data_IF_950725710943
#
_entry.id   IF_950725710943
#
_cell.length_a   1.000
_cell.length_b   1.000
_cell.length_c   1.000
_cell.angle_alpha   90.00
_cell.angle_beta   90.00
_cell.angle_gamma   90.00
#
_symmetry.space_group_name_H-M   'P 1'
#
loop_
_entity.id
_entity.type
_entity.pdbx_description
1 polymer ?
#
# COMPACT_ATOMS: atom_id res chain seq x y z
N UNK A 1 -19.81 -2.53 0.73
CA UNK A 1 -18.83 -1.45 0.23
C UNK A 1 -18.97 0.32 1.06
N UNK A 2 -17.92 0.51 1.07
CA UNK A 2 -17.83 2.02 1.94
C UNK A 2 -16.75 2.77 1.57
N UNK A 3 -16.80 3.53 1.17
CA UNK A 3 -15.69 4.84 1.11
C UNK A 3 -15.80 6.29 0.85
N UNK A 4 -14.43 6.83 0.99
CA UNK A 4 -14.26 8.32 1.66
C UNK A 4 -13.23 8.81 1.05
N UNK A 5 -13.44 10.11 0.95
CA UNK A 5 -12.28 11.21 0.16
C UNK A 5 -11.94 11.92 1.38
N UNK A 6 -11.04 12.75 2.23
CA UNK A 6 -10.58 13.83 3.21
C UNK A 6 -9.72 14.70 2.44
N UNK A 7 -9.72 15.90 2.03
CA UNK A 7 -8.50 16.16 1.45
C UNK A 7 -9.08 17.91 2.26
N UNK A 8 -7.65 18.56 2.71
CA UNK A 8 -7.33 20.24 3.22
C UNK A 8 -7.41 20.77 1.90
N UNK A 9 -8.63 21.59 2.02
CA UNK A 9 -7.97 23.00 0.65
C UNK A 9 -7.40 23.99 0.05
N UNK A 10 -6.50 23.97 0.91
CA UNK A 10 -5.29 24.80 0.45
C UNK A 10 -4.24 23.70 0.53
N UNK A 11 -4.25 22.78 0.87
CA UNK A 11 -3.00 21.45 0.28
C UNK A 11 -2.44 20.98 1.63
N UNK A 12 -2.55 21.66 2.95
CA UNK A 12 -1.86 21.56 4.08
C UNK A 12 -1.83 20.47 4.40
N UNK A 13 -0.73 19.83 4.44
CA UNK A 13 -0.27 18.01 5.15
C UNK A 13 -0.63 18.15 6.84
N UNK A 14 -1.32 17.30 7.36
CA UNK A 14 -1.55 17.36 8.66
C UNK A 14 -1.85 15.55 9.33
N UNK A 15 -1.19 15.34 10.48
CA UNK A 15 -1.00 14.26 11.10
C UNK A 15 -3.03 14.15 11.48
N UNK A 16 -3.37 15.04 11.56
CA UNK A 16 -4.80 15.26 12.21
C UNK A 16 -5.76 15.10 11.05
N UNK A 17 -5.89 15.19 9.89
CA UNK A 17 -6.41 14.50 8.87
C UNK A 17 -6.02 13.32 8.25
N UNK A 18 -5.22 12.87 8.72
CA UNK A 18 -4.47 11.21 8.63
C UNK A 18 -6.05 10.62 9.90
N UNK A 19 -5.71 10.69 10.94
CA UNK A 19 -6.66 10.68 12.11
C UNK A 19 -8.29 10.76 11.99
N UNK A 20 -8.40 11.94 11.32
CA UNK A 20 -10.04 11.97 10.94
C UNK A 20 -10.50 10.81 9.91
N UNK A 21 -9.68 10.22 8.53
CA UNK A 21 -9.98 9.40 7.67
C UNK A 21 -9.87 8.01 8.36
N UNK A 22 -8.37 7.44 9.44
CA UNK A 22 -8.83 6.37 10.00
C UNK A 22 -10.02 6.46 11.01
N UNK A 23 -10.22 7.62 11.55
CA UNK A 23 -11.96 7.57 12.47
C UNK A 23 -13.64 7.39 11.19
N UNK A 24 -13.25 8.33 10.19
CA UNK A 24 -14.16 7.89 9.64
C UNK A 24 -14.56 6.72 8.71
N UNK A 25 -13.16 5.77 8.34
CA UNK A 25 -12.89 4.61 8.28
C UNK A 25 -13.96 3.63 9.18
N UNK A 26 -13.57 3.86 10.58
CA UNK A 26 -13.99 3.13 11.63
C UNK A 26 -15.38 3.17 11.78
N UNK A 27 -16.37 3.88 11.53
CA UNK A 27 -17.45 4.50 11.69
C UNK A 27 -18.02 3.58 10.37
N UNK A 28 -17.45 3.14 9.37
CA UNK A 28 -18.38 2.35 8.07
C UNK A 28 -17.95 0.40 8.61
N UNK A 29 -17.69 0.71 9.67
CA UNK A 29 -17.45 -1.03 9.91
C UNK A 29 -18.30 -1.72 9.83
N UNK A 30 -19.92 -1.16 9.83
CA UNK A 30 -20.78 -2.10 9.44
C UNK A 30 -21.13 -2.41 8.38
N UNK A 31 -20.13 -1.74 7.11
CA UNK A 31 -20.31 -1.76 5.88
C UNK A 31 -19.56 -2.71 5.27
N UNK A 32 -18.72 -3.67 6.58
CA UNK A 32 -17.60 -4.69 5.88
C UNK A 32 -18.26 -5.64 6.35
N UNK A 33 -17.36 -7.12 6.23
CA UNK A 33 -18.15 -8.56 6.77
C UNK A 33 -16.64 -8.91 7.71
N UNK A 34 -17.33 -9.17 8.78
CA UNK A 34 -16.58 -9.64 9.95
C UNK A 34 -16.32 -11.28 9.97
N UNK A 35 -14.88 -12.29 9.78
CA UNK A 35 -14.87 -13.70 9.67
C UNK A 35 -15.45 -14.40 10.97
N UNK A 36 -15.57 -15.55 11.24
CA UNK A 36 -15.82 -16.12 12.34
C UNK A 36 -14.91 -15.92 13.52
N UNK A 37 -13.60 -15.58 13.30
CA UNK A 37 -13.11 -15.26 14.24
C UNK A 37 -13.28 -14.00 15.14
N UNK A 38 -14.35 -13.07 14.39
CA UNK A 38 -14.90 -11.65 15.11
C UNK A 38 -13.33 -10.95 15.09
N UNK A 39 -12.58 -10.88 14.80
CA UNK A 39 -11.32 -9.73 14.10
C UNK A 39 -10.78 -9.22 13.04
N UNK A 40 -10.79 -10.64 11.97
CA UNK A 40 -10.43 -10.91 10.77
C UNK A 40 -11.61 -9.63 9.87
N UNK A 41 -11.45 -8.90 9.14
CA UNK A 41 -12.05 -8.27 8.21
C UNK A 41 -11.97 -8.75 6.42
N UNK A 42 -13.06 -8.09 5.81
CA UNK A 42 -13.03 -8.97 4.37
C UNK A 42 -12.43 -7.48 3.49
N UNK A 43 -11.71 -6.77 4.49
CA UNK A 43 -10.57 -5.52 3.68
C UNK A 43 -10.53 -4.43 4.15
N UNK A 44 -10.15 -3.70 4.43
CA UNK A 44 -10.01 -1.97 4.64
C UNK A 44 -8.58 -1.42 4.03
N UNK A 45 -8.30 -0.16 4.26
CA UNK A 45 -7.24 0.12 3.66
C UNK A 45 -7.49 2.06 4.11
N UNK A 46 -6.30 2.78 3.73
CA UNK A 46 -5.94 4.12 3.32
C UNK A 46 -5.25 3.89 1.96
N UNK A 47 -5.51 5.16 1.36
CA UNK A 47 -4.91 5.50 0.07
C UNK A 47 -4.25 7.17 0.66
N UNK A 48 -3.14 7.77 0.71
CA UNK A 48 -2.44 8.86 1.60
C UNK A 48 -1.63 9.18 0.29
N UNK A 49 -1.90 10.86 0.02
CA UNK A 49 -0.81 11.50 -0.63
C UNK A 49 1.09 10.68 0.56
N UNK A 50 1.70 10.92 -0.54
CA UNK A 50 2.98 10.69 -0.23
C UNK A 50 3.68 11.48 1.71
N UNK A 51 3.71 11.19 2.54
CA UNK A 51 4.00 11.74 3.44
C UNK A 51 5.77 11.92 3.62
N UNK A 52 6.20 12.49 2.69
CA UNK A 52 7.77 12.98 2.33
C UNK A 52 8.52 13.43 3.50
N UNK A 53 8.31 14.10 4.51
CA UNK A 53 8.45 14.08 5.41
C UNK A 53 8.87 13.24 6.27
N UNK A 54 8.09 12.04 6.74
CA UNK A 54 8.27 11.08 6.68
C UNK A 54 9.25 10.03 6.82
N UNK A 55 8.94 9.64 4.98
CA UNK A 55 10.06 9.00 4.64
C UNK A 55 11.46 9.71 4.27
N UNK A 56 11.24 10.57 4.47
CA UNK A 56 12.89 11.38 4.67
C UNK A 56 13.82 11.26 5.78
N UNK A 57 13.18 10.76 7.21
CA UNK A 57 13.54 10.51 8.37
C UNK A 57 13.81 8.77 8.93
N UNK A 58 12.95 8.55 8.12
CA UNK A 58 12.91 7.09 8.23
C UNK A 58 13.97 6.83 7.20
N UNK A 59 13.94 7.28 6.29
CA UNK A 59 15.21 6.79 5.51
C UNK A 59 16.79 6.93 5.98
N UNK A 60 16.71 8.46 6.32
CA UNK A 60 18.02 8.32 7.50
C UNK A 60 18.11 7.71 8.39
N UNK A 61 17.16 7.03 9.32
CA UNK A 61 17.28 5.97 10.38
C UNK A 61 18.27 4.67 10.00
N UNK A 62 17.60 4.06 8.84
CA UNK A 62 18.19 3.33 7.85
C UNK A 62 19.66 2.92 7.69
N UNK A 63 19.96 3.96 7.10
CA UNK A 63 21.56 4.47 6.80
C UNK A 63 21.87 5.73 6.20
N UNK A 64 21.57 6.92 6.88
CA UNK A 64 21.62 7.81 6.79
C UNK A 64 21.26 8.71 5.66
N UNK A 65 20.49 7.84 4.66
CA UNK A 65 19.95 7.72 3.15
C UNK A 65 19.70 9.52 3.05
N UNK A 66 19.90 10.48 2.23
CA UNK A 66 19.73 11.37 1.69
C UNK A 66 18.74 11.52 0.83
N UNK A 67 17.19 11.34 0.31
CA UNK A 67 16.74 11.43 -0.63
C UNK A 67 16.54 12.76 -1.41
N UNK A 68 16.30 12.31 -2.65
CA UNK A 68 16.39 14.08 -3.44
C UNK A 68 14.98 14.40 -3.64
N UNK A 69 14.77 15.79 -4.20
CA UNK A 69 13.31 16.12 -4.07
C UNK A 69 12.15 15.45 -4.47
N UNK A 70 12.69 14.54 -5.61
CA UNK A 70 11.33 13.95 -5.41
C UNK A 70 12.15 12.35 -5.42
N UNK A 71 11.41 11.03 -4.57
CA UNK A 71 11.48 9.91 -4.64
C UNK A 71 10.17 9.87 -4.58
N UNK A 72 10.46 7.90 -4.82
CA UNK A 72 9.40 7.10 -4.83
C UNK A 72 9.27 6.36 -3.15
N UNK A 73 8.42 5.91 -2.67
CA UNK A 73 8.48 4.87 -2.02
C UNK A 73 7.33 4.03 -2.43
N UNK A 74 7.25 2.70 -2.61
CA UNK A 74 6.60 1.68 -3.14
C UNK A 74 6.55 0.50 -1.73
N UNK A 75 4.72 0.44 -1.11
CA UNK A 75 4.94 -0.68 -0.17
C UNK A 75 4.15 -1.89 -0.97
N UNK A 76 5.09 -3.08 -0.65
CA UNK A 76 5.27 -4.52 -1.25
C UNK A 76 4.90 -5.42 -0.45
N UNK A 77 3.67 -6.36 -0.77
CA UNK A 77 3.00 -7.74 0.08
C UNK A 77 4.99 -8.56 -0.52
N UNK A 78 5.39 -9.70 0.51
CA UNK A 78 6.31 -10.68 0.30
C UNK A 78 6.04 -11.91 0.84
N UNK A 79 6.74 -12.67 0.30
CA UNK A 79 6.55 -14.37 1.23
C UNK A 79 7.11 -14.06 2.41
N UNK A 80 6.59 -14.92 3.48
CA UNK A 80 7.29 -15.02 4.96
C UNK A 80 8.41 -15.79 4.72
N UNK A 81 8.39 -16.57 3.68
CA UNK A 81 9.45 -17.02 3.51
C UNK A 81 10.72 -16.22 3.45
N UNK A 82 12.23 -16.20 3.25
CA UNK A 82 13.16 -15.48 3.33
C UNK A 82 13.52 -15.44 2.16
N UNK A 83 13.83 -16.54 1.33
CA UNK A 83 14.88 -16.88 0.36
C UNK A 83 13.49 -16.45 -1.07
N UNK A 84 12.27 -16.59 -0.87
CA UNK A 84 11.49 -16.33 -2.00
C UNK A 84 11.13 -14.55 -1.84
N UNK A 85 10.92 -14.29 -0.78
CA UNK A 85 11.42 -12.90 -0.50
C UNK A 85 12.70 -12.24 -1.07
N UNK A 86 13.97 -13.00 -0.69
CA UNK A 86 15.25 -11.64 -1.25
C UNK A 86 14.56 -12.20 -2.27
N UNK A 87 14.53 -13.05 -3.56
CA UNK A 87 14.28 -13.53 -4.91
C UNK A 87 13.33 -12.12 -4.98
N UNK A 88 12.21 -12.41 -4.82
CA UNK A 88 11.06 -11.22 -5.42
C UNK A 88 11.60 -9.73 -4.87
N UNK A 89 12.50 -9.40 -3.80
CA UNK A 89 13.12 -8.26 -3.94
C UNK A 89 13.91 -7.68 -4.78
N UNK A 90 14.62 -8.93 -5.67
CA UNK A 90 16.04 -8.40 -6.34
C UNK A 90 15.65 -8.15 -7.72
N UNK A 91 14.50 -9.18 -8.09
CA UNK A 91 13.59 -8.88 -9.21
C UNK A 91 13.17 -7.38 -9.17
N UNK A 92 12.38 -7.16 -8.67
CA UNK A 92 11.59 -5.50 -8.43
C UNK A 92 12.49 -4.58 -8.62
N UNK A 93 14.13 -4.44 -7.55
CA UNK A 93 15.15 -3.38 -7.66
C UNK A 93 16.02 -3.98 -8.84
N UNK A 94 15.95 -4.70 -9.97
CA UNK A 94 16.87 -4.80 -11.18
C UNK A 94 15.82 -4.63 -11.92
N UNK A 95 15.02 -4.43 -12.07
CA UNK A 95 13.92 -4.23 -13.11
C UNK A 95 13.78 -1.95 -12.84
N UNK A 96 13.45 -1.88 -11.74
CA UNK A 96 13.59 -0.37 -11.34
C UNK A 96 15.16 0.35 -12.22
N UNK A 97 16.12 -0.73 -11.26
CA UNK A 97 17.77 -0.09 -11.94
C UNK A 97 17.36 -0.20 -13.39
N UNK A 98 16.72 -1.27 -14.17
CA UNK A 98 17.16 -0.94 -15.55
C UNK A 98 16.47 0.17 -16.18
N UNK A 99 15.55 0.76 -15.39
CA UNK A 99 15.17 1.73 -15.95
C UNK A 99 16.07 3.31 -15.59
N UNK A 100 17.13 3.15 -15.62
CA UNK A 100 17.85 4.09 -14.87
C UNK A 100 17.42 5.01 -13.15
N UNK A 101 16.51 4.42 -12.75
CA UNK A 101 16.33 4.94 -11.36
C UNK A 101 17.28 3.92 -10.44
N UNK A 102 17.03 5.08 -9.19
CA UNK A 102 18.08 4.24 -8.69
C UNK A 102 17.19 3.62 -7.13
N UNK A 103 17.67 2.52 -6.83
CA UNK A 103 16.47 1.79 -5.36
C UNK A 103 18.27 2.04 -3.97
N UNK A 104 17.57 2.53 -2.97
CA UNK A 104 18.87 3.32 -2.35
C UNK A 104 18.42 2.30 -1.19
N UNK A 105 17.00 1.83 -0.91
CA UNK A 105 16.82 0.63 0.87
C UNK A 105 16.03 0.15 0.20
N UNK A 106 15.44 -1.27 1.42
CA UNK A 106 14.18 -1.77 1.71
C UNK A 106 14.03 -1.56 3.38
N UNK A 107 12.97 -1.00 3.64
CA UNK A 107 12.48 -1.03 4.85
C UNK A 107 11.19 -2.04 5.30
N UNK A 108 11.47 -2.37 6.57
CA UNK A 108 10.61 -3.06 6.91
C UNK A 108 9.23 -2.43 7.52
N UNK A 109 8.16 -2.69 7.17
CA UNK A 109 7.17 -1.71 7.75
C UNK A 109 6.49 -2.74 9.10
N UNK A 110 6.92 -1.82 10.27
CA UNK A 110 6.38 -1.84 11.71
C UNK A 110 5.38 -2.21 11.57
N UNK A 111 4.55 -3.46 12.01
CA UNK A 111 3.64 -3.94 12.25
C UNK A 111 3.13 -4.82 13.26
N UNK A 112 1.79 -4.53 13.91
CA UNK A 112 1.72 -5.36 15.39
C UNK A 112 0.41 -6.66 15.02
N UNK A 113 1.17 -7.38 15.08
CA UNK A 113 0.20 -8.93 14.48
C UNK A 113 -0.97 -9.24 15.49
N UNK A 114 -0.85 -8.72 16.67
CA UNK A 114 -1.96 -9.12 17.70
C UNK A 114 -3.18 -8.37 17.18
N UNK A 115 -2.67 -6.90 16.70
CA UNK A 115 -4.43 -6.38 16.33
C UNK A 115 -5.14 -7.51 15.50
N UNK A 116 -4.59 -8.13 15.22
CA UNK A 116 -5.25 -9.06 13.48
C UNK A 116 -5.88 -10.82 14.17
N UNK A 117 -6.84 -10.69 13.52
CA UNK A 117 -7.69 -12.29 13.41
C UNK A 117 -6.74 -13.36 13.11
N UNK A 118 -7.28 -14.70 13.53
CA UNK A 118 -6.58 -15.76 13.18
C UNK A 118 -6.19 -15.93 12.03
N UNK A 119 -7.55 -15.73 11.09
CA UNK A 119 -7.41 -15.86 10.00
C UNK A 119 -6.88 -15.15 9.11
N UNK A 120 -7.16 -13.71 9.34
CA UNK A 120 -6.17 -13.18 8.73
C UNK A 120 -4.35 -13.69 9.02
N UNK A 121 -4.43 -14.03 9.53
CA UNK A 121 -2.90 -14.50 9.80
C UNK A 121 -2.29 -15.40 9.14
N UNK A 122 -3.66 -16.58 9.03
CA UNK A 122 -3.11 -17.82 8.01
C UNK A 122 -2.63 -17.28 6.81
N UNK A 123 -2.92 -16.06 6.34
CA UNK A 123 -2.52 -15.28 4.71
C UNK A 123 -1.76 -14.43 5.27
N UNK A 124 -1.08 -14.13 5.93
CA UNK A 124 -0.20 -12.88 6.41
C UNK A 124 1.13 -12.75 5.57
N UNK A 125 0.99 -12.05 4.44
CA UNK A 125 2.43 -11.34 3.91
C UNK A 125 3.64 -10.68 4.74
N UNK A 126 4.41 -10.94 4.67
CA UNK A 126 6.03 -9.78 5.17
C UNK A 126 5.07 -8.64 4.22
N UNK A 127 5.53 -7.08 4.57
CA UNK A 127 5.37 -5.59 4.01
C UNK A 127 6.81 -4.86 4.08
N UNK A 128 7.20 -4.78 2.98
CA UNK A 128 8.76 -3.71 3.55
C UNK A 128 7.87 -2.90 2.00
N UNK A 129 9.07 -1.83 2.32
CA UNK A 129 8.34 -0.90 1.31
C UNK A 129 10.31 -0.57 0.93
N UNK A 130 9.87 -0.12 -0.70
CA UNK A 130 11.10 -0.13 -1.57
C UNK A 130 11.40 1.63 -1.83
N UNK A 131 12.36 2.69 -1.20
CA UNK A 131 12.84 3.20 -1.86
C UNK A 131 13.81 4.11 -2.83
N UNK A 132 13.26 4.71 -3.21
CA UNK A 132 13.84 4.95 -4.99
C UNK A 132 14.04 6.44 -4.96
N UNK A 133 14.93 6.90 -5.43
CA UNK A 133 15.33 8.21 -6.20
C UNK A 133 15.29 8.46 -6.88
N UNK A 134 14.40 9.91 -7.60
CA UNK A 134 14.24 9.89 -9.04
C UNK A 134 16.01 10.26 -9.85
N UNK A 135 15.98 10.13 -10.97
CA UNK A 135 17.40 10.45 -11.51
C UNK A 135 17.08 11.63 -12.03
N UNK A 136 18.36 11.92 -12.21
CA UNK A 136 18.89 13.32 -11.81
C UNK A 136 18.00 13.81 -13.83
N UNK A 137 17.92 15.14 -13.57
CA UNK A 137 16.92 15.34 -15.12
C UNK A 137 15.37 14.70 -15.56
N UNK A 138 15.33 14.28 -14.76
CA UNK A 138 13.86 13.33 -15.01
C UNK A 138 12.81 14.09 -14.30
N UNK A 139 11.53 14.27 -15.36
CA UNK A 139 10.57 14.61 -14.28
C UNK A 139 9.87 13.55 -13.73
N UNK A 140 8.88 13.97 -12.58
CA UNK A 140 7.81 13.21 -11.52
C UNK A 140 7.25 12.85 -12.67
N UNK A 141 6.59 12.75 -13.84
CA UNK A 141 5.50 12.23 -15.14
C UNK A 141 6.36 11.17 -14.86
N UNK A 142 7.50 11.15 -15.55
CA UNK A 142 8.34 10.15 -16.39
C UNK A 142 8.90 9.21 -15.27
N UNK A 143 9.28 9.70 -14.52
CA UNK A 143 9.81 8.80 -13.11
C UNK A 143 8.62 8.13 -12.69
N UNK A 144 7.38 8.35 -12.80
CA UNK A 144 5.86 7.77 -12.16
C UNK A 144 5.96 6.55 -13.42
N UNK A 145 6.12 6.98 -14.70
CA UNK A 145 6.26 5.99 -15.77
C UNK A 145 7.14 4.68 -15.99
N UNK A 146 8.16 5.52 -15.54
CA UNK A 146 9.80 4.08 -15.32
C UNK A 146 9.35 3.09 -14.33
N UNK A 147 8.77 3.38 -12.75
CA UNK A 147 8.31 2.94 -12.06
C UNK A 147 7.01 1.87 -12.11
N UNK A 148 6.21 2.45 -13.28
CA UNK A 148 4.96 2.01 -13.76
C UNK A 148 5.71 0.59 -14.56
N UNK A 149 6.32 0.58 -15.51
CA UNK A 149 7.31 -0.15 -16.53
C UNK A 149 8.03 -1.72 -15.74
N UNK A 150 8.86 -0.88 -14.81
CA UNK A 150 9.39 -1.75 -13.77
C UNK A 150 8.42 -2.68 -12.79
N UNK A 151 7.17 -2.26 -12.38
CA UNK A 151 6.55 -3.18 -11.46
C UNK A 151 6.19 -3.76 -12.67
N UNK A 152 5.43 -3.53 -13.67
CA UNK A 152 4.97 -4.74 -14.56
C UNK A 152 5.76 -5.53 -15.11
N UNK A 153 7.09 -5.50 -15.29
CA UNK A 153 7.64 -5.97 -15.41
C UNK A 153 8.53 -7.43 -14.39
N UNK A 154 8.22 -7.00 -13.23
CA UNK A 154 8.47 -7.91 -11.93
C UNK A 154 7.60 -8.52 -11.75
N UNK A 155 6.22 -8.14 -11.53
CA UNK A 155 5.01 -8.95 -11.86
C UNK A 155 4.96 -10.30 -12.82
N UNK A 156 5.08 -9.63 -13.68
CA UNK A 156 4.76 -10.51 -14.94
C UNK A 156 6.21 -11.71 -14.81
N UNK A 157 7.57 -11.15 -14.13
CA UNK A 157 8.25 -12.52 -14.51
C UNK A 157 7.96 -13.05 -12.97
N UNK A 158 7.47 -12.43 -11.76
CA UNK A 158 6.67 -13.52 -10.44
C UNK A 158 5.15 -13.87 -10.36
N UNK A 159 4.97 -13.67 -11.55
CA UNK A 159 3.78 -14.13 -11.82
C UNK A 159 3.09 -15.77 -11.26
N UNK A 160 4.33 -16.42 -10.87
CA UNK A 160 4.20 -17.89 -10.07
C UNK A 160 4.28 -17.52 -8.61
N UNK A 161 4.95 -16.36 -8.14
CA UNK A 161 4.58 -16.26 -6.92
C UNK A 161 3.12 -15.72 -6.41
N UNK A 162 2.43 -16.22 -5.62
CA UNK A 162 1.17 -15.39 -5.10
C UNK A 162 0.91 -14.54 -3.99
N UNK A 163 2.60 -14.48 -3.24
CA UNK A 163 3.01 -13.95 -1.90
C UNK A 163 3.01 -12.33 -2.55
N UNK A 164 3.57 -12.33 -3.99
CA UNK A 164 4.54 -10.95 -4.63
C UNK A 164 3.60 -9.87 -4.92
N UNK A 165 3.40 -8.84 -4.26
CA UNK A 165 1.85 -7.81 -4.57
C UNK A 165 2.43 -6.66 -4.41
N UNK A 166 2.84 -5.38 -5.22
CA UNK A 166 3.36 -4.46 -5.17
C UNK A 166 1.62 -3.07 -4.76
N UNK A 167 1.68 -3.03 -3.82
CA UNK A 167 0.20 -2.10 -3.43
C UNK A 167 0.23 -0.69 -4.39
N UNK A 168 1.46 -0.14 -4.12
CA UNK A 168 1.77 1.71 -4.61
C UNK A 168 2.90 1.34 -4.79
N UNK A 169 3.97 2.09 -6.02
CA UNK A 169 5.22 2.25 -6.18
C UNK A 169 5.05 2.99 -6.89
N UNK A 170 5.41 4.41 -6.51
CA UNK A 170 5.08 6.20 -6.87
C UNK A 170 5.62 7.65 -6.22
N UNK A 171 5.51 8.42 -6.79
CA UNK A 171 6.06 9.63 -6.05
C UNK A 171 5.07 9.95 -5.14
N UNK A 172 3.95 10.10 -5.95
CA UNK A 172 3.13 10.92 -5.13
C UNK A 172 2.05 10.40 -4.12
N UNK A 173 1.40 8.86 -3.71
CA UNK A 173 0.75 8.46 -2.89
C UNK A 173 1.55 6.89 -2.51
N UNK A 174 1.23 6.44 -1.18
CA UNK A 174 1.07 5.12 -0.63
C UNK A 174 -0.31 4.67 -0.01
N UNK A 175 -0.31 3.43 0.32
CA UNK A 175 -1.15 2.63 0.95
C UNK A 175 -0.86 2.10 2.06
N UNK A 176 -1.55 2.24 2.79
CA UNK A 176 -1.89 0.77 3.73
C UNK A 176 -3.61 0.21 3.77
N UNK A 177 -3.32 -1.31 3.77
CA UNK A 177 -4.26 -2.08 3.16
C UNK A 177 -3.81 -3.06 3.94
N UNK A 178 -5.00 -3.97 4.11
CA UNK A 178 -5.04 -5.81 4.55
C UNK A 178 -6.34 -5.70 5.09
N UNK A 179 -6.27 -7.25 6.12
CA UNK A 179 -7.73 -8.48 5.95
C UNK A 179 -7.67 -7.75 7.56
N UNK A 180 -8.13 -6.93 8.00
CA UNK A 180 -8.48 -5.90 9.52
C UNK A 180 -9.71 -5.64 9.16
N UNK A 181 -10.10 -5.45 10.82
CA UNK A 181 -11.50 -4.48 10.77
C UNK A 181 -10.55 -2.94 10.69
N UNK A 182 -11.17 -1.85 10.69
CA UNK A 182 -11.33 -0.59 10.47
C UNK A 182 -10.75 -0.03 11.44
N UNK A 183 -11.01 -0.68 12.46
CA UNK A 183 -10.77 0.38 14.10
C UNK A 183 -9.42 -0.67 14.60
N UNK A 184 -8.93 -1.51 13.88
CA UNK A 184 -7.35 -2.37 14.34
C UNK A 184 -6.19 -1.60 12.76
N UNK A 185 -6.78 -0.78 11.81
CA UNK A 185 -5.69 -0.12 11.05
C UNK A 185 -4.68 0.52 11.79
N UNK A 186 -4.57 1.09 12.38
CA UNK A 186 -3.77 1.95 13.19
C UNK A 186 -3.19 1.13 14.23
N UNK A 187 -3.52 0.11 14.71
CA UNK A 187 -2.91 -0.67 15.90
C UNK A 187 -2.23 -1.49 14.85
N UNK A 188 -2.24 -2.20 13.93
CA UNK A 188 -1.45 -3.08 12.84
C UNK A 188 -0.35 -2.65 12.46
N UNK A 189 -0.74 -0.92 11.42
CA UNK A 189 0.00 -0.30 11.26
C UNK A 189 0.96 0.44 11.88
N UNK A 190 1.80 0.93 12.75
CA UNK A 190 2.17 1.56 13.70
C UNK A 190 2.79 3.11 12.92
N UNK A 191 3.00 2.86 11.62
CA UNK A 191 3.41 3.90 11.14
C UNK A 191 2.25 4.63 11.16
N UNK A 192 0.96 4.47 10.79
CA UNK A 192 0.17 5.24 11.00
C UNK A 192 -0.44 6.25 12.42
N UNK A 193 0.50 5.73 13.56
CA UNK A 193 0.16 6.50 14.77
C UNK A 193 1.39 7.67 14.73
N UNK A 194 2.08 7.44 14.22
CA UNK A 194 3.57 8.64 13.83
C UNK A 194 2.88 9.63 13.57
N UNK A 195 3.00 10.97 14.86
CA UNK A 195 2.54 12.10 14.26
C UNK A 195 3.55 12.68 13.16
N UNK A 196 4.41 12.55 12.43
CA UNK A 196 5.08 12.55 11.18
C UNK A 196 4.54 12.72 9.93
N UNK A 197 3.87 10.87 10.29
CA UNK A 197 3.15 10.85 8.90
C UNK A 197 1.93 11.49 8.70
N UNK A 198 2.16 12.67 7.49
CA UNK A 198 1.07 14.06 7.65
C UNK A 198 0.78 13.67 6.39
N UNK A 199 -0.24 13.68 5.86
CA UNK A 199 -0.90 13.91 4.45
C UNK A 199 -2.12 14.93 4.20
N UNK A 200 -2.36 15.46 3.05
CA UNK A 200 -3.15 16.38 2.72
C UNK A 200 -4.19 16.00 2.24
N UNK A 201 -4.23 14.77 1.86
CA UNK A 201 -5.53 13.93 1.25
C UNK A 201 -5.21 12.63 1.60
N UNK A 202 -6.66 11.76 1.67
CA UNK A 202 -6.72 10.38 1.88
C UNK A 202 -7.68 9.97 1.64
N UNK A 203 -7.73 8.83 0.40
CA UNK A 203 -8.74 7.89 0.47
C UNK A 203 -8.88 6.98 1.20
N UNK A 204 -10.32 6.37 1.63
CA UNK A 204 -9.97 5.41 2.11
C UNK A 204 -11.24 4.42 2.33
N UNK A 205 -10.98 3.08 2.20
CA UNK A 205 -12.70 2.26 1.63
C UNK A 205 -12.52 0.75 2.82
N UNK A 206 -13.50 0.46 2.77
CA UNK A 206 -13.95 -0.65 4.13
C UNK A 206 -14.61 -2.01 3.14
N UNK A 207 -14.72 -2.57 3.24
CA UNK A 207 -14.59 -4.06 2.32
C UNK A 207 -14.49 -4.15 0.81
N UNK A 208 -13.95 -5.08 0.48
CA UNK A 208 -13.30 -5.62 -0.42
C UNK A 208 -14.64 -5.97 -1.68
N UNK A 209 -15.34 -6.84 -1.41
CA UNK A 209 -16.10 -7.74 -2.53
C UNK A 209 -17.11 -8.59 -1.77
N UNK A 210 -18.41 -8.70 -2.01
CA UNK A 210 -19.34 -9.17 -1.73
C UNK A 210 -19.37 -10.90 -1.67
N UNK A 211 -18.46 -11.34 -3.30
CA UNK A 211 -18.84 -11.89 -3.99
C UNK A 211 -17.45 -12.85 -3.86
N UNK A 212 -16.22 -12.13 -3.77
CA UNK A 212 -15.00 -13.00 -3.59
C UNK A 212 -14.69 -12.72 -2.53
N UNK A 213 -13.84 -14.29 -2.02
CA UNK A 213 -12.99 -14.65 -1.18
C UNK A 213 -11.99 -13.18 -0.56
N UNK A 214 -12.11 -12.88 0.48
CA UNK A 214 -11.01 -11.97 1.18
C UNK A 214 -9.71 -12.18 0.77
N UNK A 215 -8.45 -11.15 -0.04
CA UNK A 215 -7.17 -11.79 0.22
C UNK A 215 -6.68 -10.37 0.66
N UNK A 216 -5.23 -10.36 1.23
CA UNK A 216 -4.80 -9.24 1.48
C UNK A 216 -4.43 -8.20 0.02
N UNK A 217 -3.89 -8.79 -1.09
CA UNK A 217 -3.77 -7.81 -2.22
C UNK A 217 -5.10 -7.28 -2.31
N UNK A 218 -5.99 -7.85 -2.71
CA UNK A 218 -7.53 -7.60 -3.29
C UNK A 218 -8.49 -6.52 -1.89
N UNK A 219 -7.84 -6.11 -0.99
CA UNK A 219 -8.22 -4.81 -0.07
C UNK A 219 -7.98 -3.95 -0.77
N UNK A 220 -9.30 -2.91 -0.50
CA UNK A 220 -8.86 -1.52 -1.09
C UNK A 220 -8.53 -0.37 -0.59
N UNK A 221 -8.12 0.80 -0.71
CA UNK A 221 -8.11 1.29 -2.40
C UNK A 221 -6.84 0.89 -2.77
N UNK A 222 -7.28 0.56 -3.95
CA UNK A 222 -6.14 0.62 -5.14
C UNK A 222 -5.96 1.95 -5.72
N UNK A 223 -4.20 1.97 -6.43
CA UNK A 223 -3.78 3.21 -6.53
C UNK A 223 -4.67 4.15 -7.57
N UNK A 224 -5.52 3.89 -8.40
CA UNK A 224 -6.19 4.02 -10.20
C UNK A 224 -7.57 4.14 -9.67
N UNK A 225 -8.14 2.99 -8.57
CA UNK A 225 -9.18 2.72 -8.87
C UNK A 225 -9.47 2.54 -7.11
N UNK A 226 -10.82 3.31 -6.64
CA UNK A 226 -11.69 3.61 -5.39
C UNK A 226 -13.23 3.12 -6.23
N UNK A 227 -13.71 1.89 -6.07
CA UNK A 227 -14.94 1.30 -6.52
C UNK A 227 -15.64 0.78 -5.47
N UNK A 228 -16.83 1.64 -5.25
CA UNK A 228 -18.05 0.79 -4.04
C UNK A 228 -19.08 -0.02 -5.20
N UNK A 229 -18.28 -0.99 -5.79
CA UNK A 229 -19.52 -2.00 -6.83
C UNK A 229 -18.81 -3.72 -6.72
N UNK A 230 -19.64 -4.41 -7.42
CA UNK A 230 -19.36 -6.24 -7.45
C UNK A 230 -17.97 -5.71 -9.06
N UNK A 231 -17.08 -6.14 -9.07
CA UNK A 231 -16.46 -6.42 -10.30
C UNK A 231 -16.29 -7.68 -10.80
N UNK A 232 -17.16 -8.29 -10.48
CA UNK A 232 -17.62 -10.36 -10.86
C UNK A 232 -17.54 -10.20 -12.45
N UNK A 233 -17.97 -9.19 -13.22
CA UNK A 233 -18.18 -9.13 -14.71
C UNK A 233 -17.03 -9.22 -15.69
N UNK A 234 -15.71 -8.80 -15.06
CA UNK A 234 -14.70 -8.07 -15.61
C UNK A 234 -14.03 -9.52 -16.71
N UNK A 235 -14.32 -11.03 -16.27
CA UNK A 235 -14.12 -11.06 -16.96
C UNK A 235 -15.07 -11.84 -18.35
N UNK A 236 -16.15 -11.81 -17.68
CA UNK A 236 -17.21 -11.86 -18.60
C UNK A 236 -17.02 -10.85 -20.24
N UNK A 237 -16.94 -9.61 -19.50
CA UNK A 237 -16.53 -8.34 -20.38
C UNK A 237 -15.05 -8.57 -20.71
N UNK A 238 -13.95 -9.07 -20.46
CA UNK A 238 -12.90 -9.28 -21.44
C UNK A 238 -12.84 -10.13 -22.19
N UNK A 239 -13.88 -11.54 -22.12
CA UNK A 239 -14.32 -12.09 -23.14
C UNK A 239 -15.04 -11.70 -24.16
N UNK A 240 -15.63 -10.73 -24.24
CA UNK A 240 -16.64 -9.89 -25.00
C UNK A 240 -15.77 -8.95 -26.13
N UNK A 241 -14.50 -8.46 -25.29
CA UNK A 241 -13.77 -7.67 -25.70
C UNK A 241 -12.74 -7.63 -26.98
#
# INVERSE_FOLDING_TARGET
>A
CGFGLIAHMQGDASHDLVKTAMHSLSCMTHRGGIAADGKTGDGCGLLLAMPKQFFREEAKKLSDITLSEVFAVGTVFLSLDPAIAAHAKQILTKEIESEGCRVLAWRVVPTNNDALGSIAMQSLPAFEQIIVNCPMGVSEVEFNRKLFLARRRAEQQLSNDSSFYVTTLCSTVISYKGLMMPEAIADFYTDLADPRLESHIVVFHQRFSTNTLPRWPLAQPFRYLAHNGEINTITANRNWA
#
